data_IF_187220157603
#
_entry.id   IF_187220157603
#
_cell.length_a   1.000
_cell.length_b   1.000
_cell.length_c   1.000
_cell.angle_alpha   90.00
_cell.angle_beta   90.00
_cell.angle_gamma   90.00
#
_symmetry.space_group_name_H-M   'P 1'
#
loop_
_entity.id
_entity.type
_entity.pdbx_description
1 polymer ?
#
# COMPACT_ATOMS: atom_id res chain seq x y z
N UNK A 1 -34.18 -13.20 -0.21
CA UNK A 1 -32.85 -13.44 1.07
C UNK A 1 -31.76 -13.22 0.11
N UNK A 2 -31.19 -12.08 -0.55
CA UNK A 2 -30.10 -11.20 -1.39
C UNK A 2 -28.87 -12.21 -0.25
N UNK A 3 -27.61 -13.12 -0.84
CA UNK A 3 -26.89 -13.87 0.15
C UNK A 3 -25.60 -12.88 -0.71
N UNK A 4 -24.92 -11.62 0.38
CA UNK A 4 -23.88 -10.48 0.14
C UNK A 4 -22.87 -11.78 0.43
N UNK A 5 -21.74 -11.80 -1.03
CA UNK A 5 -20.61 -12.61 -0.39
C UNK A 5 -19.59 -11.48 -0.07
N UNK A 6 -18.71 -11.71 0.59
CA UNK A 6 -17.38 -11.29 0.90
C UNK A 6 -16.69 -10.82 -0.06
N UNK A 7 -15.72 -9.94 -0.50
CA UNK A 7 -14.59 -9.98 -1.36
C UNK A 7 -13.49 -10.59 -0.63
N UNK A 8 -13.48 -11.87 -1.29
CA UNK A 8 -11.82 -12.56 -1.06
C UNK A 8 -11.07 -11.97 -1.92
N UNK A 9 -10.09 -10.92 -0.91
CA UNK A 9 -8.87 -10.39 -1.68
C UNK A 9 -8.11 -11.42 -2.12
N UNK A 10 -7.92 -12.01 -3.36
CA UNK A 10 -7.44 -12.85 -3.90
C UNK A 10 -5.93 -12.31 -3.54
N UNK A 11 -5.03 -12.82 -2.75
CA UNK A 11 -3.43 -13.07 -1.89
C UNK A 11 -2.57 -13.39 -3.07
N UNK A 12 -2.77 -13.61 -4.14
CA UNK A 12 -1.79 -14.21 -5.10
C UNK A 12 -0.76 -13.29 -6.37
N UNK A 13 -1.57 -11.97 -6.20
CA UNK A 13 -1.28 -10.84 -7.13
C UNK A 13 -0.23 -9.73 -6.63
N UNK A 14 -0.36 -9.45 -5.42
CA UNK A 14 -0.01 -8.39 -4.82
C UNK A 14 -0.71 -6.94 -5.19
N UNK A 15 -2.02 -7.58 -5.87
CA UNK A 15 -2.88 -6.39 -6.04
C UNK A 15 -3.74 -6.07 -4.58
N UNK A 16 -4.18 -4.38 -4.69
CA UNK A 16 -5.41 -4.42 -3.60
C UNK A 16 -5.92 -2.77 -3.75
N UNK A 17 -7.40 -3.22 -3.44
CA UNK A 17 -8.18 -2.06 -3.86
C UNK A 17 -8.29 -1.50 -2.49
N UNK A 18 -8.09 -0.21 -2.32
CA UNK A 18 -8.46 0.16 -0.90
C UNK A 18 -9.86 1.01 -1.40
N UNK A 19 -10.56 1.78 -0.56
CA UNK A 19 -11.71 2.60 -0.54
C UNK A 19 -11.71 3.48 0.33
N UNK A 20 -11.65 4.72 -0.26
CA UNK A 20 -11.51 6.17 0.36
C UNK A 20 -12.71 6.12 1.41
N UNK A 21 -12.27 7.05 2.71
CA UNK A 21 -13.38 6.91 3.43
C UNK A 21 -14.42 7.74 2.88
N UNK A 22 -14.18 8.39 2.47
CA UNK A 22 -15.26 9.61 1.77
C UNK A 22 -14.53 10.14 0.65
N UNK A 23 -15.42 10.94 -0.45
CA UNK A 23 -14.66 11.46 -1.51
C UNK A 23 -13.32 12.48 -0.86
N UNK A 24 -12.57 12.78 -2.50
CA UNK A 24 -11.76 14.02 -1.45
C UNK A 24 -12.37 15.41 -1.73
N UNK A 25 -11.95 16.60 -1.09
CA UNK A 25 -12.28 17.83 -1.15
C UNK A 25 -11.31 18.57 -2.02
N UNK A 26 -11.67 20.09 -2.61
CA UNK A 26 -10.68 20.85 -2.84
C UNK A 26 -9.40 20.91 -2.20
N UNK A 27 -8.09 21.48 -2.03
CA UNK A 27 -7.38 21.59 -0.96
C UNK A 27 -6.92 19.71 0.29
N UNK A 28 -7.54 18.70 -0.08
CA UNK A 28 -7.22 17.74 0.24
C UNK A 28 -6.62 16.31 -0.43
N UNK A 29 -5.70 15.61 -0.33
CA UNK A 29 -5.07 14.33 -0.65
C UNK A 29 -5.29 13.32 0.17
N UNK A 30 -5.21 12.13 -0.99
CA UNK A 30 -4.92 10.99 -0.19
C UNK A 30 -3.48 10.21 0.19
N UNK A 31 -3.90 9.58 1.53
CA UNK A 31 -2.32 8.66 1.74
C UNK A 31 -2.58 7.68 1.61
N UNK A 32 -1.71 6.52 1.20
CA UNK A 32 -1.58 5.28 1.68
C UNK A 32 -0.43 5.00 2.63
N UNK A 33 -1.35 4.79 3.91
CA UNK A 33 -0.18 4.23 5.29
C UNK A 33 0.21 2.40 4.62
N UNK A 34 1.24 2.49 4.86
CA UNK A 34 1.94 1.07 4.56
C UNK A 34 2.62 0.55 5.99
N UNK A 35 1.47 -0.08 6.75
CA UNK A 35 2.04 -0.83 7.80
C UNK A 35 2.93 -2.04 7.59
N UNK A 36 4.86 -1.99 7.69
CA UNK A 36 5.43 -2.96 7.27
C UNK A 36 5.94 -3.81 8.54
N UNK A 37 6.06 -5.03 8.09
CA UNK A 37 6.55 -6.22 9.69
C UNK A 37 8.01 -6.31 9.12
N UNK A 38 8.64 -7.47 9.34
CA UNK A 38 9.62 -8.04 9.19
C UNK A 38 10.32 -8.16 7.42
N UNK A 39 11.44 -7.49 7.18
CA UNK A 39 11.52 -7.67 5.78
C UNK A 39 13.09 -7.92 5.93
N UNK A 40 13.20 -9.02 4.63
CA UNK A 40 14.70 -9.67 4.61
C UNK A 40 15.47 -7.81 4.27
N UNK A 41 17.26 -8.06 4.72
CA UNK A 41 17.89 -7.39 4.55
C UNK A 41 18.36 -6.97 2.66
N UNK A 42 18.36 -5.94 2.59
CA UNK A 42 17.77 -5.44 1.11
C UNK A 42 16.91 -5.57 0.39
N UNK A 43 15.67 -6.25 0.30
CA UNK A 43 14.63 -6.02 0.28
C UNK A 43 13.76 -4.96 0.42
N UNK A 44 13.34 -4.51 -0.48
CA UNK A 44 12.10 -3.45 -0.89
C UNK A 44 10.61 -3.81 -0.86
N UNK A 45 9.61 -2.78 -0.68
CA UNK A 45 8.21 -3.11 -1.04
C UNK A 45 8.05 -1.61 -1.75
N UNK A 46 8.34 -1.92 -3.12
CA UNK A 46 7.71 -1.08 -4.06
C UNK A 46 5.89 -1.22 -4.45
N UNK A 47 5.41 0.23 -3.67
CA UNK A 47 4.32 0.49 -4.18
C UNK A 47 3.48 0.87 -5.61
N UNK A 48 2.92 0.35 -6.16
CA UNK A 48 2.35 1.56 -7.59
C UNK A 48 0.93 1.55 -7.62
N UNK A 49 0.43 2.14 -8.46
CA UNK A 49 -0.90 2.21 -8.85
C UNK A 49 -1.25 0.91 -9.28
N UNK A 50 -2.32 0.42 -9.82
CA UNK A 50 -2.81 -0.59 -11.00
C UNK A 50 -2.41 -0.20 -12.43
N UNK A 51 -2.20 1.09 -12.94
CA UNK A 51 -1.22 1.59 -14.00
C UNK A 51 0.32 1.51 -14.17
N UNK A 52 0.79 1.36 -13.10
CA UNK A 52 2.40 1.27 -12.98
C UNK A 52 2.59 2.11 -12.30
N UNK A 53 1.92 3.21 -12.24
CA UNK A 53 2.75 4.70 -11.31
C UNK A 53 3.06 4.57 -9.99
N UNK A 54 4.78 4.75 -9.76
CA UNK A 54 5.31 4.76 -8.74
C UNK A 54 4.48 5.30 -7.37
N UNK A 55 4.00 5.44 -6.42
CA UNK A 55 3.93 6.11 -5.29
C UNK A 55 4.97 5.97 -4.40
N UNK A 56 5.88 5.47 -4.76
CA UNK A 56 7.03 4.98 -3.69
C UNK A 56 7.52 3.70 -3.38
N UNK A 57 8.84 3.79 -2.83
CA UNK A 57 9.51 2.38 -2.03
C UNK A 57 9.25 2.40 -0.83
N UNK A 58 9.29 1.37 -0.06
CA UNK A 58 9.42 1.54 1.44
C UNK A 58 10.75 0.46 1.75
N UNK A 59 11.84 0.53 2.48
CA UNK A 59 12.84 0.48 3.01
C UNK A 59 13.12 0.15 4.21
N UNK A 60 12.87 -0.72 5.11
CA UNK A 60 12.64 -0.70 6.35
C UNK A 60 14.22 -0.85 7.25
N UNK A 61 14.66 -0.19 6.64
CA UNK A 61 16.02 -0.63 7.47
C UNK A 61 16.44 -0.44 8.55
N UNK A 62 16.74 -0.81 9.65
CA UNK A 62 17.47 -0.88 11.02
C UNK A 62 17.07 -0.71 11.98
N UNK A 63 15.56 -1.67 11.98
CA UNK A 63 14.83 -1.78 12.99
C UNK A 63 15.01 -3.05 13.97
N UNK A 64 15.25 -2.70 15.05
CA UNK A 64 15.62 -3.26 16.39
C UNK A 64 14.84 -4.33 16.39
N UNK A 65 15.37 -6.04 16.74
CA UNK A 65 14.63 -6.71 17.27
C UNK A 65 13.82 -6.55 17.99
N UNK A 66 12.45 -7.34 17.67
CA UNK A 66 11.45 -6.97 18.43
C UNK A 66 10.14 -5.32 18.23
N UNK A 67 10.81 -4.70 17.29
CA UNK A 67 9.79 -3.69 16.71
C UNK A 67 8.67 -3.96 15.80
N UNK A 68 7.78 -3.74 15.36
CA UNK A 68 7.29 -3.49 13.75
C UNK A 68 8.07 -2.62 12.79
N UNK A 69 8.31 -2.57 11.75
CA UNK A 69 8.74 -1.72 11.03
C UNK A 69 8.48 -0.33 10.89
N UNK A 70 7.04 -0.13 11.59
CA UNK A 70 6.24 1.36 11.12
C UNK A 70 5.31 1.41 10.68
N UNK A 71 5.07 3.21 10.25
CA UNK A 71 4.15 3.01 9.28
C UNK A 71 4.34 4.15 8.21
N UNK A 72 4.10 4.10 6.92
CA UNK A 72 5.27 4.84 5.90
C UNK A 72 3.71 5.48 5.07
N UNK A 73 3.98 6.77 4.86
CA UNK A 73 2.98 7.33 4.35
C UNK A 73 3.43 7.40 2.88
N UNK A 74 2.72 7.23 2.12
CA UNK A 74 2.72 7.45 0.66
C UNK A 74 1.79 8.67 -0.34
N UNK A 75 2.37 9.23 -0.92
CA UNK A 75 1.27 10.10 -1.26
C UNK A 75 0.83 9.87 -2.53
N UNK A 76 -0.88 9.81 -2.57
CA UNK A 76 -1.62 9.32 -3.43
C UNK A 76 -1.59 10.44 -4.70
N UNK A 77 -1.13 10.69 -5.73
CA UNK A 77 -2.11 11.27 -7.07
C UNK A 77 -3.44 11.11 -7.05
N UNK A 78 -3.70 12.33 -7.21
CA UNK A 78 -5.57 12.52 -7.36
C UNK A 78 -6.01 11.62 -8.34
N UNK A 79 -5.56 11.63 -9.50
CA UNK A 79 -5.75 10.72 -11.04
C UNK A 79 -5.87 9.69 -10.48
N UNK A 80 -4.80 8.92 -9.37
CA UNK A 80 -4.87 7.10 -9.24
C UNK A 80 -6.11 7.13 -8.32
N UNK A 81 -7.18 7.88 -7.98
CA UNK A 81 -8.20 7.59 -7.24
C UNK A 81 -9.44 7.62 -8.24
N UNK A 82 -10.28 6.24 -8.79
CA UNK A 82 -11.00 6.43 -9.67
C UNK A 82 -12.66 5.91 -8.66
N UNK A 83 -13.74 6.83 -8.87
CA UNK A 83 -14.97 6.30 -8.45
C UNK A 83 -14.74 6.15 -6.77
N UNK A 84 -13.60 6.54 -5.83
CA UNK A 84 -13.63 6.74 -4.52
C UNK A 84 -13.23 5.39 -4.17
N UNK A 85 -12.07 4.51 -5.50
CA UNK A 85 -11.15 3.66 -4.92
C UNK A 85 -9.50 3.61 -5.36
N UNK A 86 -8.90 3.34 -4.91
CA UNK A 86 -7.43 3.46 -5.15
C UNK A 86 -6.58 2.25 -5.69
N UNK A 87 -6.83 1.17 -6.69
CA UNK A 87 -6.19 -0.14 -6.99
C UNK A 87 -4.54 0.14 -7.15
N UNK A 88 -4.14 -0.71 -6.23
CA UNK A 88 -2.52 -0.84 -6.19
C UNK A 88 -1.91 -2.16 -6.26
N UNK A 89 -0.35 -2.06 -6.80
CA UNK A 89 0.11 -3.37 -6.88
C UNK A 89 1.31 -3.12 -5.74
N UNK A 90 1.51 -4.07 -4.96
CA UNK A 90 2.99 -4.62 -4.06
C UNK A 90 3.67 -5.17 -4.83
N UNK A 91 5.34 -4.62 -4.92
CA UNK A 91 6.11 -5.87 -4.99
C UNK A 91 7.06 -6.10 -3.97
N UNK A 92 7.61 -7.13 -3.65
CA UNK A 92 9.10 -6.93 -2.67
C UNK A 92 9.96 -7.08 -3.44
N UNK A 93 11.26 -6.44 -3.45
CA UNK A 93 12.42 -6.54 -4.96
C UNK A 93 13.68 -6.43 -3.98
N UNK A 94 14.78 -6.81 -4.40
CA UNK A 94 15.85 -7.45 -3.85
C UNK A 94 17.06 -7.97 -4.31
N UNK A 95 17.96 -8.15 -3.82
CA UNK A 95 19.05 -8.88 -3.85
C UNK A 95 19.05 -10.94 -3.35
N UNK A 96 17.93 -11.09 -4.36
CA UNK A 96 18.20 -12.20 -4.37
C UNK A 96 16.98 -12.90 -5.05
N UNK A 97 16.16 -12.52 -6.06
CA UNK A 97 15.43 -13.24 -6.55
C UNK A 97 14.42 -12.42 -7.39
N UNK A 98 14.00 -12.47 -8.42
CA UNK A 98 13.05 -11.89 -9.09
C UNK A 98 11.83 -11.03 -8.40
N UNK A 99 10.78 -10.07 -8.55
CA UNK A 99 9.63 -9.31 -8.00
C UNK A 99 8.51 -10.54 -7.45
N UNK A 100 8.40 -10.52 -6.36
CA UNK A 100 6.89 -11.26 -5.59
C UNK A 100 5.91 -10.18 -4.85
N UNK A 101 4.71 -10.96 -4.76
CA UNK A 101 3.68 -10.21 -4.03
C UNK A 101 4.43 -10.35 -2.33
N UNK A 102 4.36 -9.17 -1.29
CA UNK A 102 4.41 -9.29 -0.28
C UNK A 102 3.78 -10.57 0.53
N UNK A 103 4.21 -10.72 1.34
CA UNK A 103 3.36 -11.43 2.90
C UNK A 103 2.34 -11.26 3.38
N UNK A 104 1.88 -11.45 4.21
CA UNK A 104 1.18 -11.34 5.01
C UNK A 104 2.03 -10.28 6.40
N UNK A 105 2.52 -11.35 6.71
CA UNK A 105 3.67 -10.71 7.85
C UNK A 105 5.12 -9.41 7.34
N UNK A 106 5.11 -9.20 5.81
CA UNK A 106 5.68 -8.50 5.33
C UNK A 106 4.96 -7.16 5.51
N UNK A 107 3.59 -7.16 5.09
CA UNK A 107 2.77 -5.92 5.02
C UNK A 107 1.55 -6.42 5.80
N UNK A 108 1.55 -5.66 6.79
CA UNK A 108 0.64 -5.87 7.99
C UNK A 108 -0.65 -5.40 7.89
N UNK A 109 -0.59 -3.95 7.32
CA UNK A 109 -2.11 -3.09 7.03
C UNK A 109 -1.95 -2.13 5.96
N UNK A 110 -2.78 -2.01 5.09
CA UNK A 110 -2.65 -1.10 3.75
C UNK A 110 -3.93 -0.47 4.55
N UNK A 111 -3.87 0.85 4.53
CA UNK A 111 -5.09 1.78 4.94
C UNK A 111 -4.52 3.20 3.33
N UNK A 112 -6.12 3.71 3.54
CA UNK A 112 -5.90 5.21 2.94
C UNK A 112 -6.81 6.06 3.91
N UNK A 113 -5.97 7.55 4.14
CA UNK A 113 -6.14 8.29 5.02
C UNK A 113 -6.27 9.51 3.73
N UNK A 114 -7.06 10.84 4.31
CA UNK A 114 -7.55 11.72 3.61
C UNK A 114 -6.67 12.97 4.43
N UNK A 115 -5.56 13.82 4.61
CA UNK A 115 -4.94 14.48 4.67
C UNK A 115 -4.61 15.85 3.87
N UNK A 116 -4.76 17.68 4.27
CA UNK A 116 -4.80 18.62 3.96
C UNK A 116 -3.48 18.21 2.73
N UNK A 117 -3.87 18.64 1.78
CA UNK A 117 -2.64 18.54 0.34
C UNK A 117 -1.27 19.25 1.12
N UNK A 118 -0.61 19.30 0.60
CA UNK A 118 0.51 20.10 0.95
C UNK A 118 1.00 20.94 0.19
N UNK A 119 1.30 22.11 1.12
CA UNK A 119 1.14 23.46 -0.10
C UNK A 119 2.48 23.13 -1.07
#
# INVERSE_FOLDING_TARGET
MLLALPACASAASGEVVLTLPRPLKAGEAATVLVEVGILQRGHEIVVTTASGQLLGTVSPFGIRSGQAAGSYALPVPAEAVKDGKLALRLKVTGTGGPPRAPTGEEVKSLKVSITPAPP
#
